data_IF_335117840329
#
_entry.id   IF_335117840329
#
_cell.length_a   1.000
_cell.length_b   1.000
_cell.length_c   1.000
_cell.angle_alpha   90.00
_cell.angle_beta   90.00
_cell.angle_gamma   90.00
#
_symmetry.space_group_name_H-M   'P 1'
#
loop_
_entity.id
_entity.type
_entity.pdbx_description
1 polymer ?
#
# COMPACT_ATOMS: atom_id res chain seq x y z
N UNK A 1 28.30 57.69 -16.66
CA UNK A 1 29.08 57.31 -16.95
C UNK A 1 29.37 55.74 -18.11
N UNK A 2 29.74 56.46 -18.92
CA UNK A 2 31.16 55.69 -19.68
C UNK A 2 30.67 54.25 -19.82
N UNK A 3 30.93 53.35 -20.52
CA UNK A 3 31.73 53.72 -22.51
C UNK A 3 31.13 52.62 -23.44
N UNK A 4 31.18 52.82 -24.48
CA UNK A 4 31.06 52.18 -25.86
C UNK A 4 31.38 51.18 -25.83
N UNK A 5 31.26 50.03 -26.68
CA UNK A 5 31.82 49.49 -28.38
C UNK A 5 31.13 48.53 -28.37
N UNK A 6 30.45 47.93 -29.69
CA UNK A 6 30.66 48.16 -30.79
C UNK A 6 30.78 47.12 -31.34
N UNK A 7 29.49 45.99 -32.36
CA UNK A 7 29.68 45.61 -33.68
C UNK A 7 30.17 44.01 -33.60
N UNK A 8 29.34 43.29 -34.50
CA UNK A 8 29.36 42.77 -35.28
C UNK A 8 30.39 42.00 -36.45
N UNK A 9 29.73 40.86 -37.01
CA UNK A 9 29.41 40.49 -37.84
C UNK A 9 29.91 39.02 -38.43
N UNK A 10 28.67 37.95 -38.75
CA UNK A 10 28.53 37.10 -39.30
C UNK A 10 29.27 36.74 -40.69
N UNK A 11 30.00 35.34 -40.36
CA UNK A 11 29.34 34.56 -41.99
C UNK A 11 30.27 33.29 -42.13
N UNK A 12 29.71 32.11 -42.26
CA UNK A 12 29.71 30.89 -42.95
C UNK A 12 31.45 30.03 -43.16
N UNK A 13 31.31 29.15 -42.94
CA UNK A 13 31.84 28.11 -43.95
C UNK A 13 32.37 26.39 -43.23
N UNK A 14 31.36 25.33 -42.84
CA UNK A 14 31.20 24.41 -43.63
C UNK A 14 33.01 23.63 -44.04
N UNK A 15 32.95 22.38 -43.28
CA UNK A 15 33.95 21.39 -43.59
C UNK A 15 33.56 20.06 -43.27
N UNK A 16 32.56 19.12 -43.46
CA UNK A 16 31.95 18.09 -43.63
C UNK A 16 32.97 16.99 -43.72
N UNK A 17 33.00 16.07 -42.82
CA UNK A 17 33.62 14.42 -43.27
C UNK A 17 33.10 13.28 -42.17
N UNK A 18 32.78 12.35 -42.76
CA UNK A 18 32.17 10.98 -42.81
C UNK A 18 32.49 10.31 -41.66
N UNK A 19 31.37 9.87 -41.09
CA UNK A 19 31.00 8.70 -40.91
C UNK A 19 30.18 7.99 -41.41
N UNK A 20 29.83 7.63 -42.32
CA UNK A 20 29.12 6.09 -42.93
C UNK A 20 28.98 4.84 -41.87
N UNK A 21 27.59 4.90 -41.67
CA UNK A 21 27.05 3.08 -41.66
C UNK A 21 25.36 3.71 -41.36
N UNK A 22 25.40 2.58 -42.24
CA UNK A 22 23.83 2.14 -42.76
C UNK A 22 22.81 2.02 -42.40
N UNK A 23 21.67 2.86 -42.53
CA UNK A 23 20.58 2.94 -42.08
C UNK A 23 19.35 1.82 -42.21
N UNK A 24 18.42 1.71 -41.33
CA UNK A 24 17.40 1.31 -41.29
C UNK A 24 16.27 2.46 -41.09
N UNK A 25 15.43 2.12 -41.73
CA UNK A 25 14.18 3.53 -41.51
C UNK A 25 13.34 3.32 -40.12
N UNK A 26 13.23 4.47 -39.21
CA UNK A 26 12.86 4.51 -38.16
C UNK A 26 11.52 5.14 -38.58
N UNK A 27 10.51 3.73 -38.90
CA UNK A 27 8.95 4.19 -38.86
C UNK A 27 8.57 4.58 -37.53
N UNK A 28 8.06 5.57 -37.39
CA UNK A 28 7.20 5.54 -35.46
C UNK A 28 6.29 5.31 -35.87
N UNK A 29 5.65 4.06 -34.96
CA UNK A 29 4.42 3.69 -35.03
C UNK A 29 4.17 4.43 -33.06
N UNK A 30 3.18 4.70 -32.53
CA UNK A 30 2.81 5.57 -31.41
C UNK A 30 2.42 4.15 -30.83
N UNK A 31 2.99 2.75 -30.02
CA UNK A 31 2.36 2.26 -29.38
C UNK A 31 3.12 1.70 -28.18
N UNK A 32 4.26 2.05 -27.40
CA UNK A 32 4.90 1.54 -26.55
C UNK A 32 4.63 0.24 -25.49
N UNK A 33 5.44 -0.40 -26.52
CA UNK A 33 5.26 -1.73 -25.80
C UNK A 33 7.19 -1.89 -26.54
N UNK A 34 8.14 -2.13 -25.38
CA UNK A 34 9.05 -2.16 -25.57
C UNK A 34 9.43 -4.12 -25.57
N UNK A 35 8.84 -4.37 -26.28
CA UNK A 35 9.49 -5.85 -27.28
C UNK A 35 10.69 -6.00 -26.87
N UNK A 36 11.73 -6.53 -26.49
CA UNK A 36 13.22 -6.93 -26.68
C UNK A 36 13.12 -8.23 -26.97
N UNK A 37 13.37 -8.25 -28.20
CA UNK A 37 13.43 -9.24 -29.17
C UNK A 37 14.14 -10.97 -28.03
N UNK A 38 12.85 -11.53 -27.89
CA UNK A 38 12.93 -12.72 -27.38
C UNK A 38 13.47 -13.92 -28.59
N UNK A 39 14.23 -14.93 -28.48
CA UNK A 39 14.63 -15.56 -29.14
C UNK A 39 13.85 -15.91 -30.70
N UNK A 40 13.66 -16.15 -31.69
CA UNK A 40 12.84 -16.57 -32.71
C UNK A 40 12.45 -17.61 -32.21
N UNK A 41 11.22 -17.59 -32.79
CA UNK A 41 10.13 -18.58 -31.89
C UNK A 41 9.65 -18.57 -30.68
N UNK A 42 10.54 -17.86 -29.60
CA UNK A 42 9.96 -17.81 -28.13
C UNK A 42 8.88 -16.43 -28.05
N UNK A 43 8.06 -16.21 -27.70
CA UNK A 43 7.33 -15.05 -27.18
C UNK A 43 6.82 -15.46 -25.30
N UNK A 44 7.13 -13.76 -25.21
CA UNK A 44 7.51 -13.37 -23.53
C UNK A 44 6.71 -12.17 -23.75
N UNK A 45 5.37 -12.05 -22.85
CA UNK A 45 4.76 -11.70 -22.33
C UNK A 45 4.78 -11.26 -20.94
N UNK A 46 5.10 -9.95 -20.62
CA UNK A 46 5.36 -9.26 -19.39
C UNK A 46 4.71 -9.41 -18.45
N UNK A 47 4.76 -9.38 -16.90
CA UNK A 47 3.85 -8.99 -15.95
C UNK A 47 3.31 -7.46 -16.07
N UNK A 48 1.92 -7.88 -15.20
CA UNK A 48 1.76 -6.21 -15.15
C UNK A 48 2.38 -5.50 -14.59
N UNK A 49 2.97 -5.52 -13.24
CA UNK A 49 3.95 -4.83 -12.44
C UNK A 49 5.03 -4.68 -13.57
N UNK A 50 5.86 -5.55 -14.37
CA UNK A 50 7.04 -5.22 -15.09
C UNK A 50 6.60 -4.17 -16.21
N UNK A 51 5.65 -4.36 -16.57
CA UNK A 51 4.48 -3.05 -18.05
C UNK A 51 4.30 -2.05 -17.47
N UNK A 52 4.05 -1.83 -16.53
CA UNK A 52 3.49 -0.59 -15.11
C UNK A 52 4.26 1.03 -16.47
N UNK A 53 2.87 1.25 -16.75
CA UNK A 53 3.34 2.82 -16.49
C UNK A 53 2.78 3.57 -15.33
N UNK A 54 3.48 4.48 -15.27
CA UNK A 54 2.47 5.28 -13.93
C UNK A 54 2.25 7.08 -14.46
N UNK A 55 1.60 7.22 -13.79
CA UNK A 55 1.19 8.74 -13.77
C UNK A 55 0.83 9.86 -13.24
N UNK A 56 1.16 11.22 -13.08
CA UNK A 56 0.45 11.90 -11.72
C UNK A 56 -0.78 12.06 -11.50
N UNK A 57 -1.43 11.67 -10.44
CA UNK A 57 -2.74 12.16 -10.04
C UNK A 57 -2.75 12.98 -9.42
N UNK A 58 -3.39 14.29 -9.44
CA UNK A 58 -3.63 15.57 -8.46
C UNK A 58 -4.96 16.03 -8.45
N UNK A 59 -5.22 16.65 -7.53
CA UNK A 59 -6.29 17.10 -6.74
C UNK A 59 -6.10 18.23 -6.65
N UNK A 60 -7.12 19.28 -5.47
CA UNK A 60 -6.88 20.47 -4.79
C UNK A 60 -6.04 19.73 -3.40
N UNK A 61 -6.51 18.78 -3.07
CA UNK A 61 -6.06 18.79 -2.00
C UNK A 61 -4.89 17.38 -1.61
N UNK A 62 -4.27 16.95 -2.52
CA UNK A 62 -3.23 16.29 -2.87
C UNK A 62 -2.36 15.65 -4.14
N UNK A 63 -1.36 15.58 -4.31
CA UNK A 63 -0.91 15.04 -5.78
C UNK A 63 0.01 13.48 -5.23
N UNK A 64 -0.27 12.41 -6.37
CA UNK A 64 0.21 11.38 -5.93
C UNK A 64 0.53 10.54 -7.31
N UNK A 65 1.78 9.56 -7.48
CA UNK A 65 2.16 9.45 -8.61
C UNK A 65 1.55 7.71 -8.58
N UNK A 66 0.72 6.98 -9.80
CA UNK A 66 -0.22 6.40 -9.96
C UNK A 66 0.39 5.06 -11.02
N UNK A 67 -0.04 3.80 -10.62
CA UNK A 67 -0.08 2.84 -12.07
C UNK A 67 -1.22 3.48 -13.37
N UNK A 68 -1.25 3.65 -14.08
CA UNK A 68 -1.67 4.56 -14.91
C UNK A 68 -2.94 3.59 -15.25
N UNK A 69 -4.26 4.49 -15.29
CA UNK A 69 -5.52 3.86 -15.47
C UNK A 69 -6.20 3.06 -14.28
N UNK A 70 -5.40 3.26 -12.95
CA UNK A 70 -5.80 2.71 -11.66
C UNK A 70 -7.23 3.70 -10.96
N UNK A 71 -7.75 3.35 -10.50
CA UNK A 71 -9.22 4.38 -9.62
C UNK A 71 -8.62 4.96 -8.66
N UNK A 72 -8.59 5.95 -8.11
CA UNK A 72 -8.61 6.67 -6.81
C UNK A 72 -10.64 7.44 -6.73
N UNK A 73 -9.91 6.77 -5.22
CA UNK A 73 -11.22 7.50 -4.44
C UNK A 73 -10.80 7.39 -3.36
N UNK A 74 -11.44 8.70 -2.48
CA UNK A 74 -11.27 9.26 -1.44
C UNK A 74 -12.55 9.38 -1.08
N UNK A 75 -12.14 9.43 0.75
CA UNK A 75 -13.68 9.90 1.61
C UNK A 75 -13.02 9.96 2.36
N UNK A 76 -13.90 10.98 3.69
CA UNK A 76 -14.08 11.59 4.86
C UNK A 76 -13.02 12.79 4.76
N UNK A 77 -13.25 13.30 5.61
CA UNK A 77 -12.61 15.11 5.63
C UNK A 77 -11.61 15.62 6.62
N UNK A 78 -10.75 16.84 6.54
CA UNK A 78 -9.79 16.79 7.49
C UNK A 78 -8.80 15.30 7.79
N UNK A 79 -8.88 15.37 9.41
CA UNK A 79 -8.37 14.41 9.79
C UNK A 79 -8.74 12.75 9.73
N UNK A 80 -9.57 12.54 9.36
CA UNK A 80 -10.27 11.37 8.64
C UNK A 80 -10.21 11.34 7.23
N UNK A 81 -9.64 12.18 6.57
CA UNK A 81 -9.39 11.74 5.20
C UNK A 81 -8.42 10.39 4.91
N UNK A 82 -9.08 9.66 3.43
CA UNK A 82 -9.07 8.51 3.35
C UNK A 82 -8.82 8.60 1.35
N UNK A 83 -7.64 7.47 1.18
CA UNK A 83 -7.06 7.53 -0.07
C UNK A 83 -7.51 6.17 -0.11
N UNK A 84 -7.84 5.68 -1.35
CA UNK A 84 -7.46 4.66 -2.05
C UNK A 84 -7.27 4.66 -3.20
N UNK A 85 -6.36 4.15 -3.53
CA UNK A 85 -6.09 3.74 -5.21
C UNK A 85 -5.14 2.29 -5.72
N UNK A 86 -6.34 1.60 -6.53
CA UNK A 86 -6.22 0.11 -6.71
C UNK A 86 -6.59 0.07 -8.21
N UNK A 87 -5.76 -0.81 -8.88
CA UNK A 87 -6.14 -1.74 -9.93
C UNK A 87 -7.75 -2.15 -10.29
N UNK A 88 -8.86 -1.33 -10.90
CA UNK A 88 -9.99 -1.89 -11.74
C UNK A 88 -10.40 -3.57 -11.82
N UNK A 89 -9.22 -3.81 -12.44
CA UNK A 89 -9.74 -4.96 -12.80
C UNK A 89 -9.10 -6.27 -11.34
N UNK A 90 -8.48 -5.89 -10.86
CA UNK A 90 -7.77 -6.61 -9.57
C UNK A 90 -7.34 -5.73 -8.27
N UNK A 91 -8.36 -5.52 -7.27
CA UNK A 91 -8.65 -4.06 -6.60
C UNK A 91 -7.77 -4.78 -5.10
N UNK A 92 -7.22 -6.13 -5.03
CA UNK A 92 -6.40 -6.40 -3.99
C UNK A 92 -5.06 -5.91 -4.50
N UNK A 93 -4.60 -5.28 -5.17
CA UNK A 93 -3.50 -4.61 -5.98
C UNK A 93 -3.74 -3.19 -5.72
N UNK A 94 -3.42 -2.56 -4.23
CA UNK A 94 -3.64 -1.29 -3.76
C UNK A 94 -2.76 -0.61 -3.19
N UNK A 95 -3.07 0.73 -2.96
CA UNK A 95 -2.25 1.81 -2.07
C UNK A 95 -3.56 2.62 -1.32
N UNK A 96 -3.40 2.15 0.22
CA UNK A 96 -4.63 3.26 1.22
C UNK A 96 -4.29 3.38 2.13
N UNK A 97 -4.53 4.86 2.45
CA UNK A 97 -4.12 5.52 3.32
C UNK A 97 -5.58 6.03 3.86
N UNK A 98 -5.29 6.04 5.22
CA UNK A 98 -6.36 6.47 6.53
C UNK A 98 -5.94 7.57 7.41
N UNK A 99 -5.86 8.64 7.78
CA UNK A 99 -5.09 9.69 8.43
C UNK A 99 -5.39 9.37 10.23
N UNK A 100 -6.56 9.11 10.43
CA UNK A 100 -7.41 8.97 11.48
C UNK A 100 -8.41 7.60 11.64
N UNK A 101 -8.31 6.86 12.19
CA UNK A 101 -9.82 6.39 12.83
C UNK A 101 -9.94 6.22 14.08
N UNK A 102 -11.47 6.13 14.67
CA UNK A 102 -11.69 6.52 15.64
C UNK A 102 -12.76 6.02 15.49
N UNK A 103 -14.16 5.61 16.65
CA UNK A 103 -13.42 5.42 18.21
C UNK A 103 -13.22 3.75 18.16
N UNK A 104 -12.57 3.77 19.08
CA UNK A 104 -11.54 2.22 19.13
C UNK A 104 -11.70 1.49 20.75
N UNK A 105 -12.76 1.19 20.84
CA UNK A 105 -13.23 0.65 22.51
C UNK A 105 -11.58 -0.34 23.11
N UNK A 106 -11.31 0.39 24.44
CA UNK A 106 -10.64 -0.69 25.48
C UNK A 106 -10.71 -2.06 25.10
N UNK A 107 -12.48 -2.38 25.74
CA UNK A 107 -13.00 -3.08 26.14
C UNK A 107 -14.75 -3.12 25.72
N UNK A 108 -14.51 -4.78 25.91
CA UNK A 108 -16.09 -4.99 25.97
C UNK A 108 -17.05 -5.15 26.74
N UNK A 109 -16.17 -4.73 27.99
CA UNK A 109 -16.95 -4.31 29.31
C UNK A 109 -17.39 -2.79 28.94
N UNK A 110 -16.22 -1.76 27.86
CA UNK A 110 -16.57 -0.62 27.99
C UNK A 110 -17.91 -0.45 27.39
N UNK A 111 -18.11 -1.36 25.78
CA UNK A 111 -19.05 -1.23 25.13
C UNK A 111 -20.35 -1.60 25.69
N UNK A 112 -20.18 -2.60 26.72
CA UNK A 112 -21.71 -3.10 27.29
C UNK A 112 -21.77 -2.20 27.81
N UNK A 113 -21.63 -0.59 28.67
CA UNK A 113 -21.92 -0.10 29.49
C UNK A 113 -22.57 0.90 28.54
N UNK A 114 -21.68 1.57 27.59
CA UNK A 114 -22.13 2.33 26.14
C UNK A 114 -23.42 1.95 26.10
N UNK A 115 -23.80 0.53 25.62
CA UNK A 115 -24.94 -0.01 25.22
C UNK A 115 -26.18 0.33 25.86
N UNK A 116 -25.72 0.05 27.63
CA UNK A 116 -26.93 0.07 28.52
C UNK A 116 -27.32 1.76 28.87
N UNK A 117 -26.51 3.11 28.52
CA UNK A 117 -26.08 4.03 28.84
C UNK A 117 -27.14 4.72 27.27
N UNK A 118 -26.88 3.82 26.30
CA UNK A 118 -27.83 4.27 25.10
C UNK A 118 -28.94 3.68 25.18
N UNK A 119 -29.56 2.66 25.81
CA UNK A 119 -31.13 1.95 26.31
C UNK A 119 -31.45 2.79 27.60
N UNK A 120 -31.05 3.64 28.06
CA UNK A 120 -31.35 4.58 29.05
C UNK A 120 -31.54 6.14 28.73
N UNK A 121 -31.17 6.21 27.46
CA UNK A 121 -32.20 7.39 26.61
C UNK A 121 -31.06 8.22 26.52
N UNK A 122 -29.35 7.72 26.80
CA UNK A 122 -28.28 8.86 26.59
C UNK A 122 -28.24 8.64 25.11
N UNK A 123 -28.59 9.25 24.32
CA UNK A 123 -28.25 9.15 22.67
C UNK A 123 -27.11 9.64 22.25
N UNK A 124 -26.17 10.43 22.89
CA UNK A 124 -24.68 10.77 22.76
C UNK A 124 -23.90 9.08 22.57
N UNK A 125 -24.40 8.27 23.44
CA UNK A 125 -23.90 7.28 23.27
C UNK A 125 -23.40 5.74 22.68
N UNK A 126 -24.95 6.44 21.54
CA UNK A 126 -24.73 5.62 20.15
C UNK A 126 -23.60 5.37 19.45
N UNK A 127 -23.09 6.78 19.34
CA UNK A 127 -21.80 6.21 18.43
C UNK A 127 -20.39 5.05 19.10
N UNK A 128 -20.84 5.13 20.94
CA UNK A 128 -19.41 4.32 21.25
C UNK A 128 -19.96 2.93 21.42
N UNK A 129 -21.44 3.01 21.88
CA UNK A 129 -22.28 1.81 21.46
C UNK A 129 -21.69 0.89 20.41
N UNK A 130 -21.81 1.38 18.91
CA UNK A 130 -21.24 0.88 17.66
C UNK A 130 -20.19 0.61 17.51
N UNK A 131 -19.04 1.27 18.19
CA UNK A 131 -17.77 1.13 18.00
C UNK A 131 -17.25 -0.14 18.11
N UNK A 132 -16.00 -0.47 17.30
CA UNK A 132 -15.03 -1.54 17.44
C UNK A 132 -14.64 -1.82 19.13
N UNK A 133 -14.19 -3.02 19.51
CA UNK A 133 -13.00 -3.21 20.63
C UNK A 133 -12.16 -3.21 20.29
N UNK A 134 -10.63 -2.66 20.46
CA UNK A 134 -9.36 -3.34 20.29
C UNK A 134 -9.02 -3.77 21.41
N UNK A 135 -9.08 -4.86 22.34
CA UNK A 135 -8.44 -5.85 23.08
C UNK A 135 -6.62 -5.57 22.96
N UNK A 136 -6.57 -5.73 22.37
CA UNK A 136 -5.08 -5.91 22.31
C UNK A 136 -4.47 -4.73 21.37
N UNK A 137 -4.14 -3.64 22.24
CA UNK A 137 -3.78 -2.42 21.39
C UNK A 137 -2.35 -2.62 20.50
N UNK A 138 -2.37 -2.45 19.35
CA UNK A 138 -1.21 -3.07 18.46
C UNK A 138 -1.07 -2.10 16.76
N UNK A 139 -0.39 -2.34 16.25
CA UNK A 139 -0.74 -1.92 14.83
C UNK A 139 -1.32 -3.46 14.50
N UNK A 140 -0.79 -4.53 15.04
CA UNK A 140 -1.73 -6.11 14.02
C UNK A 140 -3.13 -5.71 14.83
N UNK A 141 -3.51 -5.55 16.14
CA UNK A 141 -4.55 -5.90 16.67
C UNK A 141 -5.29 -4.70 15.95
N UNK A 142 -5.19 -3.45 15.78
CA UNK A 142 -5.83 -2.91 14.62
C UNK A 142 -6.19 -3.59 13.53
N UNK A 143 -5.33 -3.78 12.69
CA UNK A 143 -5.61 -4.30 11.23
C UNK A 143 -6.39 -5.71 11.35
N UNK A 144 -6.41 -6.86 11.89
CA UNK A 144 -7.35 -7.75 12.88
C UNK A 144 -8.68 -7.39 12.90
N UNK A 145 -8.80 -5.94 13.52
CA UNK A 145 -10.32 -5.48 13.67
C UNK A 145 -10.67 -4.42 12.68
N UNK A 146 -9.58 -4.11 11.36
CA UNK A 146 -9.96 -3.15 10.63
C UNK A 146 -11.04 -3.13 9.98
N UNK A 147 -11.74 -4.07 9.52
CA UNK A 147 -12.79 -4.43 8.64
C UNK A 147 -14.33 -4.40 9.54
N UNK A 148 -14.35 -4.31 10.82
CA UNK A 148 -15.17 -3.92 11.91
C UNK A 148 -15.37 -2.72 12.55
N UNK A 149 -13.92 -1.85 11.88
CA UNK A 149 -13.75 -0.58 12.02
C UNK A 149 -14.88 0.28 10.94
N UNK A 150 -14.27 -0.25 9.98
CA UNK A 150 -15.03 0.74 8.38
C UNK A 150 -15.57 -0.17 8.22
N UNK A 151 -16.80 -1.20 9.02
CA UNK A 151 -17.87 -1.57 9.01
C UNK A 151 -18.72 -0.55 9.63
N UNK A 152 -18.07 0.17 11.01
CA UNK A 152 -19.11 1.01 11.72
C UNK A 152 -18.77 2.62 11.28
N UNK A 153 -17.51 2.65 10.70
CA UNK A 153 -17.58 4.31 10.29
C UNK A 153 -18.32 4.37 8.78
N UNK A 154 -18.68 3.32 8.04
CA UNK A 154 -19.58 3.62 7.03
C UNK A 154 -20.51 3.84 6.93
N UNK A 155 -21.15 3.32 8.38
CA UNK A 155 -22.10 3.99 8.89
C UNK A 155 -22.65 5.34 9.93
N UNK A 156 -21.61 5.49 10.55
CA UNK A 156 -21.77 6.41 11.68
C UNK A 156 -21.53 7.71 10.97
N UNK A 157 -20.59 7.72 9.71
CA UNK A 157 -19.64 8.94 9.13
C UNK A 157 -20.24 9.21 7.76
N UNK A 158 -21.29 10.18 8.20
CA UNK A 158 -21.86 10.68 6.22
C UNK A 158 -20.53 11.06 5.41
N UNK A 159 -19.68 11.47 6.17
CA UNK A 159 -18.17 12.05 4.97
C UNK A 159 -17.89 10.64 3.95
N UNK A 160 -17.63 9.47 4.47
CA UNK A 160 -17.84 8.29 4.12
C UNK A 160 -18.51 7.81 2.93
N UNK A 161 -19.76 8.44 2.90
CA UNK A 161 -21.11 8.28 2.16
C UNK A 161 -20.50 7.46 0.64
N UNK A 162 -20.67 6.81 -0.01
CA UNK A 162 -20.09 6.30 -1.29
C UNK A 162 -18.65 5.84 -1.42
N UNK A 163 -18.02 5.90 -0.40
CA UNK A 163 -17.04 5.27 -0.57
C UNK A 163 -16.56 3.85 -0.10
N UNK A 164 -16.05 3.18 -0.77
CA UNK A 164 -15.75 1.54 -0.28
C UNK A 164 -13.35 1.56 0.20
N UNK A 165 -14.17 1.29 1.78
CA UNK A 165 -13.37 0.64 2.21
C UNK A 165 -12.69 -0.71 1.85
N UNK A 166 -11.40 -0.76 1.57
CA UNK A 166 -11.13 -2.31 1.44
C UNK A 166 -10.72 -2.96 2.89
N UNK A 167 -10.64 -4.47 2.59
CA UNK A 167 -11.28 -5.53 3.51
C UNK A 167 -9.73 -6.51 3.97
N UNK A 168 -9.55 -6.10 4.92
CA UNK A 168 -8.28 -7.32 5.42
C UNK A 168 -8.85 -7.78 6.16
N UNK A 169 -9.51 -8.95 6.10
CA UNK A 169 -10.19 -9.51 6.74
C UNK A 169 -9.04 -10.87 6.72
N UNK A 170 -9.49 -11.80 8.14
CA UNK A 170 -7.71 -12.86 8.67
C UNK A 170 -6.62 -12.56 8.32
N UNK A 171 -6.54 -11.06 8.91
CA UNK A 171 -5.38 -10.80 8.91
C UNK A 171 -4.23 -11.46 9.79
N UNK A 172 -3.33 -11.82 9.02
CA UNK A 172 -1.84 -13.01 9.46
C UNK A 172 -0.45 -12.76 9.35
N UNK A 173 0.27 -11.99 10.37
CA UNK A 173 1.47 -11.41 10.32
C UNK A 173 2.46 -12.70 9.80
N UNK A 174 3.13 -12.39 9.03
CA UNK A 174 4.51 -13.19 8.60
C UNK A 174 5.67 -12.89 9.09
N UNK A 175 5.58 -11.06 9.15
CA UNK A 175 6.91 -10.58 9.39
C UNK A 175 6.55 -8.97 10.23
N UNK A 176 7.65 -9.23 10.83
CA UNK A 176 7.84 -7.57 11.80
C UNK A 176 9.10 -7.02 11.87
N UNK A 177 8.59 -5.85 11.63
CA UNK A 177 9.89 -5.14 11.80
C UNK A 177 9.63 -3.69 12.78
N UNK A 178 10.69 -3.33 12.72
CA UNK A 178 10.38 -1.80 14.05
C UNK A 178 10.02 -1.12 13.05
N UNK A 179 8.89 -0.25 13.48
CA UNK A 179 8.43 0.98 13.30
C UNK A 179 9.21 1.94 13.40
N UNK A 180 9.10 3.33 11.80
CA UNK A 180 10.33 4.24 12.04
C UNK A 180 9.01 5.48 12.01
N UNK A 181 7.76 5.55 12.57
CA UNK A 181 6.38 6.45 13.43
C UNK A 181 7.52 7.31 13.62
N UNK A 182 6.96 8.64 13.78
CA UNK A 182 7.60 9.52 14.61
C UNK A 182 6.58 10.06 15.57
N UNK A 183 5.71 8.97 15.69
CA UNK A 183 4.35 8.43 17.02
C UNK A 183 5.00 7.44 17.81
N UNK A 184 5.80 6.60 17.34
CA UNK A 184 6.34 5.08 18.11
C UNK A 184 6.31 5.80 19.65
N UNK A 185 6.45 7.15 20.23
CA UNK A 185 7.39 7.24 21.43
C UNK A 185 5.60 7.13 22.34
N UNK A 186 4.85 7.43 21.86
CA UNK A 186 3.26 7.69 22.56
C UNK A 186 2.61 6.26 21.75
N UNK A 187 2.75 5.49 20.65
CA UNK A 187 1.58 4.43 19.96
C UNK A 187 2.26 3.21 20.86
N UNK A 188 1.28 2.27 21.12
CA UNK A 188 1.22 1.11 21.82
C UNK A 188 1.29 -0.01 20.51
N UNK A 189 2.43 -0.76 20.91
CA UNK A 189 2.86 -2.02 19.71
C UNK A 189 2.81 -1.48 18.39
N UNK A 190 3.49 -0.23 17.98
CA UNK A 190 3.98 0.15 17.08
C UNK A 190 5.39 -0.48 16.08
N UNK A 191 4.83 -1.48 14.53
CA UNK A 191 5.49 -2.34 14.23
C UNK A 191 5.56 -2.21 12.38
N UNK A 192 6.18 -2.01 12.03
CA UNK A 192 5.81 -2.33 10.02
C UNK A 192 5.42 -3.53 10.43
N UNK A 193 4.32 -4.25 9.36
CA UNK A 193 4.36 -5.53 9.42
C UNK A 193 3.96 -6.00 7.95
N UNK A 194 4.42 -7.23 7.53
CA UNK A 194 4.09 -8.22 6.12
C UNK A 194 3.10 -9.21 6.75
N UNK A 195 1.63 -9.06 6.35
CA UNK A 195 0.90 -9.48 6.35
C UNK A 195 0.07 -10.78 4.70
N UNK A 196 -0.65 -11.58 5.39
CA UNK A 196 -1.43 -12.05 4.54
C UNK A 196 -2.84 -11.73 5.29
N UNK A 197 -4.16 -11.69 4.57
CA UNK A 197 -4.89 -11.25 4.26
C UNK A 197 -6.30 -11.82 3.21
N UNK A 198 -7.78 -11.55 3.66
CA UNK A 198 -8.69 -11.95 2.73
C UNK A 198 -9.30 -10.94 2.32
N UNK A 199 -10.16 -10.57 1.27
CA UNK A 199 -10.96 -9.73 0.86
C UNK A 199 -12.11 -10.31 0.05
N UNK A 200 -13.06 -10.73 0.49
CA UNK A 200 -13.91 -11.93 0.17
C UNK A 200 -13.21 -13.31 -0.13
N UNK A 201 -13.41 -13.98 -0.79
CA UNK A 201 -12.66 -14.98 -1.50
C UNK A 201 -11.50 -14.85 -1.95
N UNK A 202 -10.69 -14.07 -2.56
CA UNK A 202 -9.49 -13.36 -2.52
C UNK A 202 -8.62 -13.67 -1.53
N UNK A 203 -7.07 -13.82 -1.54
CA UNK A 203 -6.12 -14.13 -0.89
C UNK A 203 -5.32 -12.41 -1.38
N UNK A 204 -4.84 -11.53 0.00
CA UNK A 204 -4.23 -11.17 0.00
C UNK A 204 -2.84 -11.45 1.03
N UNK A 205 -2.11 -10.30 0.15
CA UNK A 205 -0.55 -9.96 0.86
C UNK A 205 -0.45 -8.97 0.52
N UNK A 206 0.60 -7.65 1.82
CA UNK A 206 1.31 -6.76 1.68
C UNK A 206 1.64 -6.22 3.41
N UNK A 207 2.31 -5.29 2.73
CA UNK A 207 2.49 -4.13 4.02
C UNK A 207 1.96 -3.06 4.99
N UNK A 208 2.15 -3.10 5.85
CA UNK A 208 0.97 -2.78 6.79
C UNK A 208 1.34 -1.54 7.88
N UNK A 209 0.91 -0.48 7.78
CA UNK A 209 1.48 1.08 9.35
C UNK A 209 0.23 0.92 9.90
N UNK A 210 0.59 1.36 11.36
CA UNK A 210 -0.88 1.96 11.62
C UNK A 210 0.14 2.49 13.15
N UNK A 211 -0.30 3.43 13.58
CA UNK A 211 -0.16 4.11 15.11
C UNK A 211 -1.41 4.49 15.99
N UNK A 212 -1.20 3.38 17.53
CA UNK A 212 -2.48 2.72 17.81
C UNK A 212 -2.00 3.87 19.51
N UNK A 213 -2.83 4.91 19.49
CA UNK A 213 -2.39 5.86 20.80
C UNK A 213 -3.89 5.55 21.66
N UNK A 214 -3.24 5.42 23.09
CA UNK A 214 -4.33 5.47 23.87
C UNK A 214 -4.88 6.94 24.46
N UNK A 215 -6.06 7.01 23.86
CA UNK A 215 -6.99 8.53 24.71
C UNK A 215 -7.19 8.54 26.13
N UNK A 216 -7.01 7.90 27.00
CA UNK A 216 -7.44 7.53 28.37
C UNK A 216 -8.66 7.05 28.87
N UNK A 217 -8.18 6.40 30.28
CA UNK A 217 -9.39 5.56 30.51
C UNK A 217 -10.95 6.66 30.54
N UNK A 218 -11.77 6.44 30.42
CA UNK A 218 -13.39 7.91 30.80
C UNK A 218 -14.22 6.63 31.98
N UNK A 219 -13.80 6.62 33.01
CA UNK A 219 -15.17 5.98 33.75
C UNK A 219 -16.84 6.30 33.52
N UNK A 220 -17.27 5.37 33.14
CA UNK A 220 -19.12 5.62 32.84
C UNK A 220 -19.60 4.49 33.70
N UNK A 221 -21.21 4.98 33.78
CA UNK A 221 -21.75 3.84 34.68
C UNK A 221 -21.70 2.32 34.00
N UNK A 222 -21.63 1.24 34.60
CA UNK A 222 -21.48 0.06 34.09
C UNK A 222 -22.87 -0.34 34.52
N UNK A 223 -24.39 0.58 34.53
CA UNK A 223 -25.49 -0.11 34.84
C UNK A 223 -26.07 -0.58 36.01
N UNK A 224 -25.60 -1.11 37.01
CA UNK A 224 -25.05 -1.91 37.70
C UNK A 224 -25.04 -1.60 38.93
N UNK A 225 -25.94 -2.26 40.10
CA UNK A 225 -26.00 -1.55 41.61
C UNK A 225 -25.25 -2.62 42.25
N UNK A 226 -24.27 -2.73 43.13
CA UNK A 226 -23.72 -3.48 44.23
C UNK A 226 -23.28 -2.87 45.08
N UNK A 227 -23.91 -3.65 46.75
CA UNK A 227 -24.16 -3.13 47.76
C UNK A 227 -24.16 -1.24 48.07
N UNK A 228 -25.35 -0.81 47.01
CA UNK A 228 -25.99 0.46 47.13
C UNK A 228 -24.86 1.53 46.19
N UNK A 229 -23.92 0.73 45.67
CA UNK A 229 -22.85 1.51 45.11
C UNK A 229 -23.24 1.04 43.07
N UNK A 230 -23.28 2.35 42.44
CA UNK A 230 -23.44 2.05 40.93
C UNK A 230 -21.90 1.91 40.25
N UNK A 231 -21.50 0.80 39.80
CA UNK A 231 -20.59 0.05 39.77
C UNK A 231 -20.13 1.22 38.32
N UNK A 232 -18.98 1.93 38.38
CA UNK A 232 -18.41 2.24 37.16
C UNK A 232 -16.94 1.23 36.29
N UNK A 233 -17.26 1.45 34.48
CA UNK A 233 -16.45 1.05 33.75
C UNK A 233 -15.41 1.27 32.98
N UNK A 234 -14.60 1.36 32.45
CA UNK A 234 -13.85 1.94 31.58
C UNK A 234 -14.31 2.17 30.36
N UNK A 235 -14.78 3.19 29.83
CA UNK A 235 -15.37 3.57 28.39
C UNK A 235 -14.73 4.61 27.93
N UNK A 236 -13.36 4.23 27.98
CA UNK A 236 -12.14 4.75 27.41
C UNK A 236 -11.78 4.18 25.64
N UNK A 237 -10.88 4.61 25.26
CA UNK A 237 -11.21 4.49 23.33
C UNK A 237 -9.48 4.63 23.39
N UNK A 238 -9.11 3.81 22.38
CA UNK A 238 -7.78 4.37 21.73
C UNK A 238 -8.25 5.25 20.21
N UNK A 239 -7.09 5.71 19.65
CA UNK A 239 -7.32 6.26 18.41
C UNK A 239 -6.16 5.55 17.20
N UNK A 240 -6.43 4.91 16.09
CA UNK A 240 -5.19 4.93 15.30
C UNK A 240 -4.63 6.13 14.05
N UNK A 241 -3.86 5.83 14.17
CA UNK A 241 -2.77 7.43 12.74
C UNK A 241 -2.43 6.71 11.92
N UNK A 242 -2.38 7.63 10.91
CA UNK A 242 -1.22 7.32 9.91
C UNK A 242 -1.17 5.89 9.18
N UNK A 243 -2.31 5.21 9.50
CA UNK A 243 -2.80 3.54 8.53
C UNK A 243 -2.46 3.93 7.14
N UNK A 244 -1.41 3.31 6.55
CA UNK A 244 -0.62 2.57 5.48
C UNK A 244 -1.33 1.31 5.42
N UNK A 245 -1.49 0.76 3.65
CA UNK A 245 -1.66 -0.23 3.41
C UNK A 245 -1.08 -0.96 1.98
N UNK A 246 -0.39 -1.45 1.58
CA UNK A 246 0.51 -1.75 0.26
C UNK A 246 -0.07 -3.06 0.21
N UNK A 247 -0.87 -3.53 -0.84
CA UNK A 247 -1.29 -4.75 -1.20
C UNK A 247 -1.34 -5.29 -2.39
N UNK A 248 -1.05 -6.65 -2.54
CA UNK A 248 -1.49 -6.91 -4.18
C UNK A 248 -2.18 -8.42 -3.50
N UNK A 249 -2.56 -9.25 -4.27
CA UNK A 249 -2.86 -10.65 -4.69
C UNK A 249 -1.95 -11.36 -3.90
N UNK A 250 -1.87 -12.28 -3.46
CA UNK A 250 -0.96 -13.40 -2.77
C UNK A 250 -0.29 -14.29 -3.75
N UNK A 251 1.18 -14.06 -3.26
CA UNK A 251 2.10 -14.66 -4.38
C UNK A 251 2.43 -13.51 -5.82
N UNK A 252 1.75 -12.52 -5.69
CA UNK A 252 2.10 -11.56 -7.04
C UNK A 252 2.71 -10.24 -6.59
N UNK A 253 2.36 -10.06 -5.06
CA UNK A 253 2.98 -9.11 -3.92
C UNK A 253 4.76 -9.12 -4.12
N UNK A 254 5.17 -9.70 -4.60
CA UNK A 254 6.90 -9.95 -5.03
C UNK A 254 7.02 -8.90 -6.45
N UNK A 255 6.40 -8.78 -6.94
CA UNK A 255 6.16 -8.19 -8.33
C UNK A 255 5.58 -6.38 -7.80
N UNK A 256 4.73 -6.41 -7.12
CA UNK A 256 4.14 -5.01 -6.61
C UNK A 256 4.69 -4.22 -6.13
N UNK A 257 5.24 -5.09 -5.09
CA UNK A 257 5.68 -4.03 -3.96
C UNK A 257 6.51 -2.41 -4.33
N UNK A 258 7.65 -2.71 -4.63
CA UNK A 258 8.42 -1.81 -5.01
C UNK A 258 7.81 -0.63 -5.72
N UNK A 259 6.68 -1.15 -6.96
CA UNK A 259 6.19 -0.37 -7.53
C UNK A 259 5.36 0.60 -6.79
N UNK A 260 4.54 -0.04 -6.28
CA UNK A 260 3.41 0.88 -4.85
C UNK A 260 3.98 1.68 -4.04
N UNK A 261 5.21 1.20 -3.60
CA UNK A 261 5.75 2.20 -2.39
C UNK A 261 6.54 2.81 -2.97
N UNK A 262 7.52 3.02 -4.35
CA UNK A 262 7.62 3.73 -4.84
C UNK A 262 6.98 4.83 -5.38
N UNK A 263 5.83 4.51 -5.61
CA UNK A 263 4.14 5.55 -6.20
C UNK A 263 4.06 6.06 -5.29
N UNK A 264 3.55 5.27 -3.85
CA UNK A 264 2.90 5.78 -2.60
C UNK A 264 3.71 7.00 -1.91
N UNK A 265 5.44 6.85 -1.97
CA UNK A 265 6.62 7.82 -1.45
C UNK A 265 6.26 9.25 -2.45
N UNK A 266 5.68 9.41 -3.43
CA UNK A 266 5.33 10.96 -4.23
C UNK A 266 4.23 11.39 -3.82
N UNK A 267 3.44 11.07 -2.59
CA UNK A 267 2.19 11.35 -2.05
C UNK A 267 2.17 13.09 -0.92
N UNK A 268 1.55 13.51 -1.73
CA UNK A 268 1.81 15.14 -1.60
C UNK A 268 0.30 16.04 -0.94
N UNK A 269 -0.27 15.93 0.74
CA UNK A 269 -0.43 16.68 0.47
C UNK A 269 -0.72 18.03 0.47
N UNK A 270 -1.38 19.14 0.02
CA UNK A 270 -1.75 20.78 -0.40
C UNK A 270 -1.70 20.76 1.22
N UNK A 271 -0.75 22.61 1.37
CA UNK A 271 -0.81 23.25 2.12
C UNK A 271 -1.71 23.41 3.14
N UNK A 272 -2.74 23.88 1.98
CA UNK A 272 -4.63 24.36 2.32
C UNK A 272 -4.86 22.91 3.39
N UNK A 273 -4.87 22.09 2.34
CA UNK A 273 -5.44 20.59 3.12
C UNK A 273 -5.41 20.24 4.46
N UNK A 274 -3.52 20.17 4.61
CA UNK A 274 -2.51 20.41 6.26
C UNK A 274 -3.44 21.49 7.06
N UNK A 275 -3.36 22.79 6.86
CA UNK A 275 -3.94 23.81 7.59
C UNK A 275 -5.51 23.25 7.86
N UNK A 276 -6.36 23.06 7.38
CA UNK A 276 -7.35 22.76 6.93
C UNK A 276 -7.37 21.81 8.04
N UNK A 277 -7.09 20.23 8.05
CA UNK A 277 -7.13 19.38 8.85
C UNK A 277 -6.42 19.86 10.16
N UNK A 278 -5.00 20.46 10.26
CA UNK A 278 -5.19 21.32 11.35
C UNK A 278 -5.99 21.65 12.41
N UNK A 279 -6.36 22.64 11.79
CA UNK A 279 -7.72 23.18 12.56
C UNK A 279 -8.69 22.57 12.99
N UNK A 280 -9.45 21.45 12.11
CA UNK A 280 -10.21 20.91 12.63
C UNK A 280 -9.79 20.01 13.57
N UNK A 281 -8.26 19.05 13.78
CA UNK A 281 -8.02 18.21 14.91
C UNK A 281 -7.66 19.72 16.15
N UNK A 282 -8.67 19.21 17.24
CA UNK A 282 -8.31 20.08 18.27
C UNK A 282 -7.37 18.99 19.43
N UNK A 283 -6.51 18.26 18.85
CA UNK A 283 -5.80 17.18 19.48
C UNK A 283 -4.42 17.76 19.75
N UNK A 284 -4.21 17.65 21.26
CA UNK A 284 -2.92 17.77 21.02
C UNK A 284 -1.18 16.63 20.84
N UNK A 285 -2.06 16.27 19.44
CA UNK A 285 -0.96 15.53 18.58
C UNK A 285 -0.90 16.58 17.55
N UNK A 286 0.14 16.92 16.98
CA UNK A 286 0.22 18.10 16.45
C UNK A 286 0.69 17.46 15.08
N UNK A 287 -0.33 16.82 14.42
CA UNK A 287 -0.55 15.50 13.46
C UNK A 287 -0.50 16.29 12.31
N UNK A 288 -1.17 17.01 10.98
CA UNK A 288 -1.16 16.99 9.62
C UNK A 288 0.17 17.63 8.82
N UNK A 289 1.08 18.33 9.43
CA UNK A 289 1.80 18.34 9.30
C UNK A 289 3.23 17.19 9.32
N UNK A 290 2.84 16.44 9.90
CA UNK A 290 3.64 15.14 10.11
C UNK A 290 3.14 14.24 9.09
N UNK A 291 1.78 14.26 8.75
CA UNK A 291 1.49 13.41 7.74
C UNK A 291 2.42 13.09 6.38
N UNK A 292 2.72 14.16 5.54
CA UNK A 292 3.51 14.04 4.68
C UNK A 292 4.58 13.74 4.58
N UNK A 293 5.53 14.43 5.96
CA UNK A 293 7.22 13.62 5.77
C UNK A 293 6.90 12.14 6.80
N UNK A 294 5.66 11.45 7.11
CA UNK A 294 5.51 9.99 8.33
C UNK A 294 5.94 9.51 6.39
N UNK A 295 4.42 9.70 5.67
CA UNK A 295 4.67 8.50 4.28
C UNK A 295 5.87 8.74 3.97
N UNK A 296 7.07 9.20 3.38
CA UNK A 296 7.86 9.25 2.71
C UNK A 296 8.56 8.12 3.63
N UNK A 297 8.82 8.49 5.43
CA UNK A 297 9.58 7.69 6.25
C UNK A 297 9.60 6.60 6.21
N UNK A 298 7.85 5.94 6.09
CA UNK A 298 6.91 4.78 6.23
C UNK A 298 7.19 4.30 4.79
N UNK A 299 7.30 4.39 3.99
CA UNK A 299 7.51 4.11 2.50
C UNK A 299 9.04 3.58 2.86
N UNK A 300 9.70 4.73 2.75
CA UNK A 300 11.44 4.29 2.85
C UNK A 300 11.58 2.73 3.50
N UNK A 301 10.83 3.17 4.91
CA UNK A 301 11.29 2.17 5.78
C UNK A 301 10.27 0.64 5.30
N UNK A 302 9.31 0.26 4.79
CA UNK A 302 8.66 -0.68 4.28
C UNK A 302 9.67 -1.16 2.56
N UNK A 303 10.13 -0.55 2.04
CA UNK A 303 11.03 -1.07 1.06
C UNK A 303 12.18 -1.33 1.98
N UNK A 304 12.55 -0.64 2.96
CA UNK A 304 14.00 -1.62 3.56
C UNK A 304 13.56 -3.36 4.21
N UNK A 305 12.42 -2.46 4.98
CA UNK A 305 12.18 -4.08 5.29
C UNK A 305 11.90 -4.76 4.33
N UNK A 306 11.37 -4.67 3.31
CA UNK A 306 11.16 -5.59 2.08
C UNK A 306 12.01 -6.25 1.81
N UNK A 307 13.67 -5.28 1.52
CA UNK A 307 14.67 -6.31 1.80
C UNK A 307 15.25 -7.08 2.51
N UNK A 308 14.82 -6.62 4.03
CA UNK A 308 15.60 -8.05 4.95
C UNK A 308 14.46 -8.40 5.16
N UNK A 309 13.49 -8.92 4.26
CA UNK A 309 12.36 -9.93 4.54
C UNK A 309 12.55 -11.46 4.85
N UNK A 310 12.12 -12.03 5.21
CA UNK A 310 12.70 -13.47 4.97
C UNK A 310 11.84 -14.42 4.09
N UNK A 311 12.82 -14.80 3.29
CA UNK A 311 13.18 -14.69 2.10
C UNK A 311 13.08 -16.45 1.50
N UNK A 312 12.99 -17.07 2.98
CA UNK A 312 12.42 -18.39 2.91
C UNK A 312 11.23 -18.84 2.79
N UNK A 313 10.49 -18.11 3.34
CA UNK A 313 9.14 -18.08 3.00
C UNK A 313 8.71 -17.67 1.94
N UNK A 314 9.26 -16.70 0.95
CA UNK A 314 8.89 -16.63 -0.15
C UNK A 314 9.32 -17.68 -1.47
N UNK A 315 10.62 -18.17 -1.11
CA UNK A 315 10.86 -19.39 -2.00
C UNK A 315 9.70 -20.66 -1.78
N UNK A 316 9.18 -20.59 -0.58
CA UNK A 316 8.26 -21.92 -0.40
C UNK A 316 7.10 -21.53 -1.45
N UNK A 317 6.83 -20.49 -0.69
CA UNK A 317 5.35 -19.63 -1.13
C UNK A 317 5.11 -19.90 -2.73
N UNK A 318 6.17 -18.87 -3.18
CA UNK A 318 6.58 -18.73 -5.01
C UNK A 318 6.60 -20.38 -6.02
N UNK A 319 7.13 -21.66 -4.94
CA UNK A 319 7.60 -22.81 -5.33
C UNK A 319 5.66 -23.50 -5.66
N UNK A 320 5.17 -23.40 -4.21
CA UNK A 320 4.10 -23.59 -3.95
C UNK A 320 2.83 -23.43 -5.25
N UNK A 321 3.11 -21.84 -5.32
CA UNK A 321 1.99 -20.83 -6.48
C UNK A 321 2.40 -21.68 -7.99
N UNK A 322 3.35 -21.62 -8.00
CA UNK A 322 3.91 -22.15 -9.27
C UNK A 322 3.49 -23.62 -9.67
N UNK A 323 4.10 -24.66 -8.60
CA UNK A 323 3.18 -26.36 -8.70
C UNK A 323 1.67 -26.28 -8.49
N UNK A 324 1.16 -25.30 -7.96
CA UNK A 324 -0.32 -25.32 -8.10
C UNK A 324 -1.02 -25.10 -9.67
N UNK A 325 -0.16 -23.80 -10.32
CA UNK A 325 -0.52 -23.13 -11.53
C UNK A 325 0.20 -23.73 -12.39
N UNK A 326 0.54 -24.72 -12.56
CA UNK A 326 1.43 -26.12 -13.53
C UNK A 326 2.17 -24.96 -14.51
N UNK A 327 3.18 -24.05 -13.51
CA UNK A 327 4.44 -23.43 -14.15
C UNK A 327 5.99 -24.31 -13.70
N UNK A 328 6.76 -24.02 -14.58
CA UNK A 328 8.04 -24.18 -13.75
C UNK A 328 8.93 -22.92 -14.20
N UNK A 329 10.09 -21.99 -13.66
CA UNK A 329 10.84 -20.90 -13.50
C UNK A 329 11.71 -20.58 -14.60
N UNK A 330 12.36 -20.52 -15.60
CA UNK A 330 13.66 -20.44 -16.43
C UNK A 330 14.00 -19.15 -16.14
N UNK A 331 15.57 -18.90 -16.40
CA UNK A 331 16.00 -17.53 -16.50
C UNK A 331 16.53 -17.39 -17.61
N UNK A 332 16.49 -16.02 -18.63
CA UNK A 332 17.56 -15.48 -19.43
C UNK A 332 18.68 -15.51 -18.91
N UNK A 333 19.80 -16.42 -19.43
CA UNK A 333 20.96 -16.53 -19.13
C UNK A 333 21.75 -14.94 -19.51
N UNK A 334 21.37 -14.26 -20.79
CA UNK A 334 22.44 -12.76 -21.35
C UNK A 334 21.71 -12.35 -19.99
N UNK A 335 20.55 -11.54 -19.36
CA UNK A 335 19.82 -10.62 -18.53
C UNK A 335 19.68 -11.28 -17.53
N UNK A 336 19.58 -12.20 -17.01
CA UNK A 336 18.98 -12.82 -15.64
C UNK A 336 17.78 -12.75 -15.56
N UNK A 337 17.07 -11.88 -16.16
CA UNK A 337 15.42 -12.07 -15.78
C UNK A 337 14.74 -13.62 -15.53
N UNK A 338 13.78 -13.72 -14.86
CA UNK A 338 13.01 -14.83 -14.47
C UNK A 338 11.78 -15.00 -15.21
N UNK A 339 11.30 -16.26 -15.81
CA UNK A 339 10.33 -15.93 -16.37
C UNK A 339 9.49 -17.82 -15.89
N UNK A 340 8.15 -17.45 -16.08
CA UNK A 340 6.94 -18.72 -15.83
C UNK A 340 7.23 -19.21 -16.79
N UNK A 341 7.01 -20.49 -17.38
CA UNK A 341 6.36 -21.41 -18.53
C UNK A 341 5.68 -22.09 -17.80
N UNK A 342 4.79 -23.10 -18.87
CA UNK A 342 4.10 -24.35 -18.67
C UNK A 342 5.18 -25.05 -18.26
N UNK A 343 4.60 -26.14 -17.27
CA UNK A 343 5.51 -27.38 -17.01
C UNK A 343 5.80 -28.24 -18.16
N UNK A 344 7.27 -28.34 -18.37
CA UNK A 344 8.02 -28.90 -19.59
C UNK A 344 8.13 -28.25 -21.15
N UNK A 345 8.36 -26.81 -20.54
CA UNK A 345 8.81 -25.73 -21.79
C UNK A 345 10.41 -26.27 -21.93
N UNK A 346 10.98 -26.72 -20.83
CA UNK A 346 13.05 -26.85 -20.73
C UNK A 346 12.67 -28.39 -21.61
N UNK A 347 11.65 -29.24 -21.47
CA UNK A 347 11.92 -30.34 -22.17
C UNK A 347 12.05 -30.16 -23.55
N UNK A 348 11.33 -29.50 -24.23
CA UNK A 348 10.80 -29.27 -25.60
C UNK A 348 11.65 -28.04 -26.56
N UNK A 349 12.49 -26.87 -25.64
CA UNK A 349 12.99 -25.88 -25.59
C UNK A 349 14.68 -26.77 -26.01
N UNK A 350 15.33 -26.19 -27.12
CA UNK A 350 16.40 -26.79 -27.27
C UNK A 350 17.52 -25.85 -27.85
N UNK A 351 17.19 -24.56 -27.30
CA UNK A 351 18.19 -23.08 -26.51
C UNK A 351 19.10 -23.02 -25.66
N UNK A 352 19.91 -22.64 -25.82
CA UNK A 352 20.68 -22.21 -24.87
C UNK A 352 20.73 -21.20 -24.09
N UNK A 353 19.80 -19.81 -24.72
CA UNK A 353 19.59 -18.64 -23.91
C UNK A 353 18.50 -18.67 -22.36
N UNK A 354 17.07 -19.18 -22.48
CA UNK A 354 16.66 -19.97 -21.23
C UNK A 354 16.72 -21.22 -20.68
N UNK A 355 17.33 -21.01 -19.62
CA UNK A 355 17.86 -22.75 -18.74
C UNK A 355 16.99 -22.39 -17.29
N UNK A 356 16.57 -23.66 -16.75
CA UNK A 356 16.00 -23.81 -15.81
C UNK A 356 16.30 -23.43 -14.60
N UNK A 357 15.18 -22.75 -14.15
CA UNK A 357 16.31 -22.13 -12.10
C UNK A 357 16.60 -23.12 -11.49
N UNK A 358 17.84 -23.05 -11.37
CA UNK A 358 18.12 -24.48 -9.97
C UNK A 358 18.82 -23.57 -8.63
N UNK A 359 18.69 -22.26 -8.48
CA UNK A 359 19.25 -21.42 -7.37
C UNK A 359 17.69 -21.03 -6.76
N UNK A 360 17.61 -21.67 -5.94
CA UNK A 360 16.30 -21.28 -5.30
C UNK A 360 16.20 -20.04 -4.83
N UNK A 361 17.20 -18.65 -4.80
CA UNK A 361 17.70 -17.46 -4.34
C UNK A 361 16.59 -16.30 -5.75
N UNK A 362 16.39 -17.34 -6.53
CA UNK A 362 15.90 -16.78 -7.79
C UNK A 362 14.30 -16.52 -7.68
N UNK A 363 13.80 -17.41 -6.74
CA UNK A 363 11.98 -17.41 -6.46
C UNK A 363 11.66 -16.06 -5.35
N UNK A 364 13.07 -15.41 -4.61
CA UNK A 364 12.95 -14.26 -3.97
C UNK A 364 13.16 -12.96 -5.16
N UNK A 365 12.93 -12.94 -6.40
CA UNK A 365 13.10 -11.94 -7.29
C UNK A 365 11.63 -12.03 -7.60
N UNK A 366 11.37 -10.93 -8.35
CA UNK A 366 9.90 -11.02 -9.47
C UNK A 366 10.26 -11.29 -10.28
N UNK A 367 9.05 -12.02 -11.03
CA UNK A 367 9.26 -12.84 -12.76
C UNK A 367 9.02 -11.06 -13.55
N UNK A 368 9.99 -11.51 -14.70
CA UNK A 368 9.22 -10.10 -15.54
C UNK A 368 8.13 -10.90 -16.51
N UNK A 369 8.05 -12.09 -16.86
CA UNK A 369 6.81 -12.04 -17.47
C UNK A 369 6.21 -13.60 -17.70
N UNK A 370 5.93 -14.24 -18.35
CA UNK A 370 5.87 -15.55 -19.17
C UNK A 370 6.13 -15.39 -20.38
N UNK A 371 6.92 -17.12 -20.55
CA UNK A 371 7.47 -17.33 -21.73
C UNK A 371 6.46 -18.45 -22.41
N UNK A 372 6.65 -18.56 -23.73
CA UNK A 372 5.85 -19.97 -24.01
C UNK A 372 6.76 -19.74 -25.60
N UNK A 373 6.60 -21.12 -26.11
CA UNK A 373 6.85 -21.44 -27.74
C UNK A 373 5.92 -21.19 -28.59
N UNK A 374 6.32 -20.32 -29.77
CA UNK A 374 5.44 -19.38 -30.72
C UNK A 374 5.00 -21.15 -31.16
#
# INVERSE_FOLDING_TARGET
MNIKKLTALILSLSIALFFSACGSKTVVNSDSIKTEKAEKGIKITQTAAKSVQTEKYETADFSITIPKGWTVTTGGTNIYHSIRICDPSEPLNQMFILLKADILLHSQAGKTAWQQNYNMGNTKAALFAKAPVLENPSTEGFFKIFSQYTDFVSEAEPDYYGYVFPRFDGFTVTDRYASTSSMKSVSMGDELLRATFTDNEKNGEGMFAADVVDFGSYMISGGNVVNYQLQAVDGGYYMAYNIVAVTAVKDTFIEWESVLTECMKTLQYSDSFVSAANRASDEKVALAKQISQNFNQTMDAMMSSWENRNKSQDIISQKQSDAILGYERVYDTETNEIYKANNGFTDVYDGERYKAVTDDNMYTKPISGYIEKD
#
